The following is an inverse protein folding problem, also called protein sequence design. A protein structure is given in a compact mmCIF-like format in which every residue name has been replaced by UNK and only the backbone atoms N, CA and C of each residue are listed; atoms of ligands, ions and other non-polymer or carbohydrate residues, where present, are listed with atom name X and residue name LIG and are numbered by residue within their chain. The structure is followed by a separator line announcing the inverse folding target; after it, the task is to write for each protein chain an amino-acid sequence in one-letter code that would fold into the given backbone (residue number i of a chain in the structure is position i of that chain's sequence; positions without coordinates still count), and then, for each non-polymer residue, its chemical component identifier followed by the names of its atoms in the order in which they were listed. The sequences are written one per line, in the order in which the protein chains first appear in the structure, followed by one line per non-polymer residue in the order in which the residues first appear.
data_IF_539334852902
#
_entry.id   IF_539334852902
#
_cell.length_a   1.000
_cell.length_b   1.000
_cell.length_c   1.000
_cell.angle_alpha   90.00
_cell.angle_beta   90.00
_cell.angle_gamma   90.00
#
_symmetry.space_group_name_H-M   'P 1'
#
loop_
_entity.id
_entity.type
_entity.pdbx_description
1 polymer ?
#
# COMPACT_ATOMS: atom_id res chain seq x y z
N UNK A 1 -13.58 -19.34 35.28
CA UNK A 1 -14.00 -18.81 34.01
C UNK A 1 -13.00 -18.54 33.29
N UNK A 2 -13.11 -18.78 32.04
CA UNK A 2 -12.11 -18.75 30.82
C UNK A 2 -13.44 -17.55 29.71
N UNK A 3 -13.20 -16.45 29.80
CA UNK A 3 -13.88 -15.78 28.79
C UNK A 3 -12.94 -16.75 27.48
N UNK A 4 -13.68 -17.59 26.98
CA UNK A 4 -13.20 -17.52 25.41
C UNK A 4 -13.76 -16.47 24.62
N UNK A 5 -12.34 -15.70 24.14
CA UNK A 5 -13.25 -15.10 23.05
C UNK A 5 -13.56 -15.19 22.09
N UNK A 6 -14.93 -15.00 21.69
CA UNK A 6 -15.79 -14.86 20.55
C UNK A 6 -14.49 -14.32 19.60
N UNK A 7 -13.99 -14.61 18.91
CA UNK A 7 -13.37 -14.74 17.52
C UNK A 7 -14.28 -14.13 16.48
N UNK A 8 -15.00 -13.18 16.80
CA UNK A 8 -15.47 -12.79 15.58
C UNK A 8 -14.80 -12.39 14.49
N UNK A 9 -14.69 -13.17 13.57
CA UNK A 9 -14.18 -14.05 12.69
C UNK A 9 -13.84 -13.32 11.40
N UNK A 10 -13.47 -11.68 11.42
CA UNK A 10 -13.53 -11.08 10.01
C UNK A 10 -12.47 -11.81 8.78
N UNK A 11 -13.10 -12.82 8.22
CA UNK A 11 -11.90 -13.69 7.58
C UNK A 11 -11.24 -12.24 6.50
N UNK A 12 -10.21 -12.58 6.48
CA UNK A 12 -9.87 -11.73 5.23
C UNK A 12 -9.49 -12.98 3.89
N UNK A 13 -9.58 -12.88 2.83
CA UNK A 13 -8.97 -13.89 1.83
C UNK A 13 -8.72 -12.85 0.76
N UNK A 14 -7.67 -13.67 0.47
CA UNK A 14 -6.44 -12.70 -0.84
C UNK A 14 -7.13 -13.03 -1.66
N UNK A 15 -7.81 -14.05 -1.96
CA UNK A 15 -8.91 -14.00 -3.47
C UNK A 15 -9.48 -12.68 -3.96
N UNK A 16 -10.06 -12.13 -2.91
CA UNK A 16 -10.90 -10.62 -2.51
C UNK A 16 -10.14 -9.28 -3.08
N UNK A 17 -8.40 -9.36 -3.53
CA UNK A 17 -7.90 -8.70 -4.27
C UNK A 17 -7.61 -9.27 -5.77
N UNK A 18 -7.04 -8.37 -6.53
CA UNK A 18 -6.80 -8.99 -8.07
C UNK A 18 -5.73 -8.30 -8.04
N UNK A 19 -4.49 -8.79 -7.48
CA UNK A 19 -3.44 -7.98 -7.95
C UNK A 19 -2.72 -8.29 -9.34
N UNK A 20 -3.35 -8.55 -10.20
CA UNK A 20 -2.82 -8.05 -11.55
C UNK A 20 -3.60 -6.48 -11.72
N UNK A 21 -5.10 -6.13 -11.23
CA UNK A 21 -5.83 -4.57 -11.36
C UNK A 21 -5.82 -4.42 -10.00
N UNK A 22 -5.53 -3.91 -9.34
CA UNK A 22 -6.50 -3.83 -7.88
C UNK A 22 -7.85 -2.63 -7.98
N UNK A 23 -8.14 -2.10 -8.77
CA UNK A 23 -9.23 -1.05 -9.01
C UNK A 23 -10.09 -2.19 -10.08
N UNK A 24 -9.97 -3.26 -10.18
CA UNK A 24 -10.75 -4.63 -11.06
C UNK A 24 -11.13 -5.66 -9.63
N UNK A 25 -10.03 -5.12 -8.27
CA UNK A 25 -11.01 -6.21 -6.94
C UNK A 25 -11.91 -6.10 -6.52
N UNK A 26 -12.92 -7.20 -6.01
CA UNK A 26 -13.92 -7.43 -5.94
C UNK A 26 -14.22 -6.16 -4.70
N UNK A 27 -15.07 -5.41 -4.41
CA UNK A 27 -15.31 -4.66 -3.05
C UNK A 27 -14.29 -2.97 -3.63
N UNK A 28 -13.37 -3.05 -4.93
CA UNK A 28 -12.72 -1.91 -4.54
C UNK A 28 -13.61 -0.86 -4.94
N UNK A 29 -13.35 0.46 -3.87
CA UNK A 29 -14.27 1.08 -3.18
C UNK A 29 -14.14 2.56 -4.00
N UNK A 30 -12.63 2.93 -4.51
CA UNK A 30 -12.44 3.93 -5.28
C UNK A 30 -10.70 3.96 -4.72
N UNK A 31 -10.29 5.08 -5.00
CA UNK A 31 -8.75 5.66 -5.03
C UNK A 31 -8.86 7.32 -4.70
N UNK A 32 -7.59 8.04 -4.57
CA UNK A 32 -7.18 9.44 -4.76
C UNK A 32 -5.75 8.94 -5.33
N UNK A 33 -5.50 10.22 -6.39
CA UNK A 33 -4.52 10.19 -7.14
C UNK A 33 -4.43 11.85 -7.16
N UNK A 34 -2.53 12.37 -7.41
CA UNK A 34 -2.21 13.49 -7.95
C UNK A 34 -3.23 13.87 -9.11
N UNK A 35 -3.51 15.14 -9.01
CA UNK A 35 -3.52 15.83 -10.03
C UNK A 35 -2.61 16.64 -11.22
N UNK A 36 -1.48 17.16 -10.25
CA UNK A 36 -0.37 17.50 -10.95
C UNK A 36 0.73 16.87 -11.25
N UNK A 37 1.76 18.00 -11.88
CA UNK A 37 2.79 16.73 -12.04
C UNK A 37 3.41 16.47 -11.08
N UNK A 38 4.69 15.35 -10.68
CA UNK A 38 5.22 15.06 -9.56
C UNK A 38 5.89 15.66 -8.70
N UNK A 39 5.92 15.68 -7.52
CA UNK A 39 6.49 16.59 -6.31
C UNK A 39 6.58 15.49 -5.12
N UNK A 40 7.57 15.37 -4.52
CA UNK A 40 7.91 15.02 -3.54
C UNK A 40 7.15 15.46 -2.23
N UNK A 41 6.68 16.59 -2.33
CA UNK A 41 5.57 17.41 -0.99
C UNK A 41 4.66 16.48 -1.49
N UNK A 42 3.91 16.36 -2.60
CA UNK A 42 2.53 15.21 -2.34
C UNK A 42 2.61 13.62 -1.74
N UNK A 43 3.92 13.42 -1.76
CA UNK A 43 4.29 12.07 -1.45
C UNK A 43 3.89 12.27 0.23
N UNK A 44 4.39 13.36 0.58
CA UNK A 44 4.08 13.77 1.94
C UNK A 44 2.99 14.31 2.53
N UNK A 45 2.20 14.90 1.54
CA UNK A 45 0.64 15.30 1.72
C UNK A 45 -0.14 13.96 1.67
N UNK A 46 -0.16 12.80 0.53
CA UNK A 46 -0.59 12.24 0.46
C UNK A 46 -0.83 10.95 1.62
N UNK A 47 0.39 10.96 2.15
CA UNK A 47 0.90 10.02 3.64
C UNK A 47 0.45 10.94 4.64
N UNK A 48 0.32 11.66 4.97
CA UNK A 48 -0.10 12.47 6.20
C UNK A 48 -1.59 12.74 5.69
N UNK A 49 -2.71 12.60 4.54
CA UNK A 49 -4.11 12.34 4.28
C UNK A 49 -4.38 10.95 5.32
N UNK A 50 -3.29 9.89 4.81
CA UNK A 50 -3.74 8.72 5.01
C UNK A 50 -3.52 8.33 6.55
N UNK A 51 -2.35 8.60 7.00
CA UNK A 51 -1.71 8.97 8.58
C UNK A 51 -3.04 9.58 9.34
N UNK A 52 -3.31 10.74 9.11
CA UNK A 52 -3.83 11.29 9.63
C UNK A 52 -5.60 10.86 9.81
N UNK A 53 -6.39 10.38 8.91
CA UNK A 53 -7.20 10.18 8.83
C UNK A 53 -7.61 8.37 9.79
N UNK A 54 -6.88 7.51 9.44
CA UNK A 54 -6.13 6.08 10.49
C UNK A 54 -5.76 6.09 11.70
N UNK A 55 -5.08 7.12 12.17
CA UNK A 55 -4.48 7.24 13.17
C UNK A 55 -5.09 6.41 14.77
N UNK A 56 -6.76 7.11 14.74
CA UNK A 56 -7.35 6.26 16.22
C UNK A 56 -7.22 4.64 15.58
N UNK A 57 -6.55 4.48 14.57
CA UNK A 57 -6.69 2.72 13.94
C UNK A 57 -5.78 1.99 13.81
N UNK A 58 -4.35 2.67 13.66
CA UNK A 58 -3.22 2.43 12.74
C UNK A 58 -2.48 1.43 13.87
N UNK A 59 -2.89 0.83 14.71
CA UNK A 59 -2.11 0.15 15.86
C UNK A 59 -2.63 -1.51 15.31
N UNK A 60 -4.07 -1.16 14.81
CA UNK A 60 -4.81 -2.23 14.40
C UNK A 60 -4.19 -3.19 12.11
N UNK A 61 -3.24 -2.13 12.24
CA UNK A 61 -2.69 -2.43 11.22
C UNK A 61 -1.51 -3.41 10.67
N UNK A 62 -1.78 -4.42 9.53
CA UNK A 62 -0.50 -5.35 9.20
C UNK A 62 -0.38 -4.95 7.57
N UNK A 63 0.44 -5.16 7.15
CA UNK A 63 0.96 -5.33 5.71
C UNK A 63 1.22 -6.41 4.91
N UNK A 64 0.45 -6.70 3.86
CA UNK A 64 0.78 -7.76 2.86
C UNK A 64 1.87 -6.97 1.78
N UNK A 65 2.84 -7.54 1.26
CA UNK A 65 3.82 -6.97 0.90
C UNK A 65 4.57 -8.20 -0.57
N UNK A 66 4.90 -7.65 -1.58
CA UNK A 66 5.41 -8.04 -2.74
C UNK A 66 5.99 -7.32 -3.52
N UNK A 67 7.06 -6.90 -2.90
CA UNK A 67 8.43 -5.93 -3.20
C UNK A 67 9.46 -6.23 -4.12
N UNK A 68 10.34 -5.99 -4.98
CA UNK A 68 11.69 -6.33 -5.10
C UNK A 68 12.31 -5.00 -5.44
N UNK A 69 13.50 -4.97 -5.10
CA UNK A 69 14.47 -3.81 -5.50
C UNK A 69 15.34 -3.86 -6.75
N UNK A 70 15.91 -2.37 -7.32
CA UNK A 70 17.18 -3.06 -8.25
C UNK A 70 17.93 -1.58 -8.04
N UNK A 71 19.10 -1.94 -7.80
CA UNK A 71 19.68 -0.12 -7.08
C UNK A 71 20.41 0.80 -7.91
N UNK A 72 20.71 -0.09 -9.61
CA UNK A 72 20.58 0.55 -10.91
C UNK A 72 19.74 1.55 -11.41
N UNK A 73 18.41 1.45 -11.07
CA UNK A 73 17.23 2.21 -11.27
C UNK A 73 17.41 3.54 -10.72
N UNK A 74 17.63 3.61 -10.13
CA UNK A 74 17.79 5.05 -8.92
C UNK A 74 18.92 6.17 -9.23
N UNK A 75 18.55 6.98 -10.33
CA UNK A 75 20.43 7.71 -10.21
C UNK A 75 19.79 9.02 -9.78
N UNK A 76 18.93 9.36 -9.40
CA UNK A 76 18.33 11.04 -9.28
C UNK A 76 19.54 10.98 -7.61
N UNK A 77 19.89 11.55 -7.44
CA UNK A 77 21.07 12.25 -6.20
C UNK A 77 20.15 12.58 -4.95
N UNK A 78 19.04 13.83 -5.83
CA UNK A 78 18.31 14.09 -4.80
C UNK A 78 17.28 12.87 -4.38
N UNK A 79 16.70 12.34 -4.74
CA UNK A 79 15.77 10.96 -4.50
C UNK A 79 17.03 10.03 -3.81
N UNK A 80 17.87 9.57 -3.99
CA UNK A 80 18.85 9.08 -3.31
C UNK A 80 19.24 9.53 -1.82
N UNK A 81 19.72 10.65 -1.82
CA UNK A 81 19.50 11.40 -0.42
C UNK A 81 18.67 11.51 0.42
N UNK A 82 17.09 11.32 -0.07
CA UNK A 82 15.97 11.26 0.75
C UNK A 82 15.50 10.30 1.41
N UNK A 83 15.67 9.48 0.46
CA UNK A 83 15.39 8.54 0.36
C UNK A 83 16.24 7.02 0.54
N UNK A 84 17.49 7.07 0.73
CA UNK A 84 18.14 6.18 0.61
C UNK A 84 18.13 5.15 1.64
N UNK A 85 18.42 5.60 2.58
CA UNK A 85 18.14 5.26 4.16
C UNK A 85 17.45 4.11 4.50
N UNK A 86 15.99 5.41 4.14
CA UNK A 86 14.76 4.36 3.81
C UNK A 86 14.75 2.77 3.37
N UNK A 87 14.79 3.32 2.06
CA UNK A 87 15.41 2.04 1.08
C UNK A 87 16.38 1.13 1.49
N UNK A 88 17.18 1.29 2.29
CA UNK A 88 18.65 0.32 2.99
C UNK A 88 17.22 -0.32 4.15
N UNK A 89 16.46 0.50 4.91
CA UNK A 89 16.31 -0.55 5.98
C UNK A 89 14.66 -1.13 5.61
N UNK A 90 14.22 -0.54 4.31
CA UNK A 90 12.90 -1.78 3.72
C UNK A 90 13.83 -2.89 3.28
N UNK A 91 14.99 -3.07 2.68
CA UNK A 91 15.84 -4.28 2.34
C UNK A 91 16.00 -5.31 3.54
N UNK A 92 16.63 -4.28 4.93
CA UNK A 92 17.11 -5.00 6.01
C UNK A 92 15.47 -5.73 6.68
N UNK A 93 14.82 -5.12 6.47
CA UNK A 93 13.10 -5.20 7.19
C UNK A 93 12.56 -6.54 6.26
N UNK A 94 12.97 -6.33 4.98
CA UNK A 94 12.59 -7.57 3.95
C UNK A 94 11.46 -7.54 3.57
N UNK A 95 10.96 -5.81 3.42
CA UNK A 95 9.90 -5.32 2.86
C UNK A 95 10.39 -5.50 1.29
N UNK A 96 11.49 -4.75 0.54
CA UNK A 96 12.25 -5.04 -0.66
C UNK A 96 12.92 -6.45 -0.70
N UNK A 97 12.64 -7.61 -1.33
CA UNK A 97 13.50 -8.75 -1.17
C UNK A 97 14.53 -8.40 -2.32
N UNK A 98 14.87 -9.27 -3.15
CA UNK A 98 16.22 -9.68 -4.08
C UNK A 98 15.31 -10.06 -5.23
N UNK A 99 15.69 -9.67 -6.52
CA UNK A 99 14.64 -10.27 -7.95
C UNK A 99 15.06 -10.98 -8.00
N UNK A 100 13.87 -12.11 -7.66
CA UNK A 100 13.84 -13.43 -8.37
C UNK A 100 13.04 -14.01 -10.07
N UNK A 101 13.82 -14.49 -10.92
CA UNK A 101 13.13 -15.33 -12.30
C UNK A 101 11.45 -15.12 -11.92
N UNK A 102 11.25 -15.87 -11.01
CA UNK A 102 9.72 -15.70 -10.94
C UNK A 102 8.72 -14.33 -10.73
N UNK A 103 9.05 -13.70 -9.52
CA UNK A 103 8.67 -12.42 -9.56
C UNK A 103 8.56 -11.03 -10.72
N UNK A 104 10.39 -11.08 -11.18
CA UNK A 104 10.37 -10.67 -12.88
C UNK A 104 9.49 -11.19 -13.93
N UNK A 105 9.20 -12.50 -14.20
CA UNK A 105 8.05 -12.92 -14.97
C UNK A 105 6.77 -12.55 -14.23
N UNK A 106 6.67 -11.94 -13.01
CA UNK A 106 5.16 -11.64 -12.80
C UNK A 106 5.41 -10.32 -13.35
N UNK A 107 6.20 -9.26 -13.05
CA UNK A 107 6.53 -8.27 -13.12
C UNK A 107 6.11 -7.62 -14.53
N UNK A 108 5.95 -8.54 -15.59
CA UNK A 108 6.17 -8.36 -17.49
C UNK A 108 4.70 -9.21 -17.33
N UNK A 109 4.11 -9.92 -16.87
CA UNK A 109 2.64 -10.13 -16.43
C UNK A 109 2.85 -11.57 -17.40
N UNK A 110 3.48 -11.99 -17.27
CA UNK A 110 3.93 -13.55 -18.04
C UNK A 110 3.28 -14.06 -17.21
N UNK A 111 3.53 -14.61 -15.65
CA UNK A 111 2.84 -15.40 -14.88
C UNK A 111 2.27 -14.68 -13.91
N UNK A 112 1.03 -14.72 -12.83
CA UNK A 112 0.69 -14.56 -11.45
C UNK A 112 1.63 -14.07 -10.70
N UNK A 113 1.44 -13.67 -9.60
CA UNK A 113 2.00 -12.60 -8.74
C UNK A 113 2.21 -14.51 -7.71
N UNK A 114 3.50 -15.11 -7.32
CA UNK A 114 4.22 -15.89 -6.74
C UNK A 114 3.50 -15.65 -5.18
N UNK A 115 3.48 -16.85 -4.49
CA UNK A 115 2.91 -16.87 -3.54
C UNK A 115 4.17 -16.91 -2.34
N UNK A 116 5.24 -17.49 -3.14
CA UNK A 116 6.92 -17.62 -2.00
C UNK A 116 7.07 -15.90 -2.66
N UNK A 117 6.61 -15.00 -3.35
CA UNK A 117 7.38 -13.64 -2.90
C UNK A 117 6.65 -12.31 -2.14
N UNK A 118 5.21 -13.06 -1.64
CA UNK A 118 4.44 -12.10 -0.55
C UNK A 118 5.43 -12.34 0.67
N UNK A 119 5.10 -11.50 1.37
CA UNK A 119 5.80 -11.08 3.08
C UNK A 119 4.24 -10.56 3.93
N UNK A 120 4.57 -10.84 5.34
CA UNK A 120 3.40 -10.34 6.44
C UNK A 120 4.34 -9.45 7.06
N UNK A 121 3.96 -8.19 7.12
CA UNK A 121 4.61 -7.68 8.56
C UNK A 121 3.25 -7.02 9.32
N UNK A 122 3.58 -7.21 10.60
CA UNK A 122 3.14 -6.55 11.60
C UNK A 122 3.54 -5.47 12.44
N UNK A 123 4.74 -5.06 12.12
CA UNK A 123 4.78 -3.46 12.80
C UNK A 123 4.63 -2.46 11.34
N UNK A 124 3.71 -1.52 12.07
CA UNK A 124 2.98 -0.83 11.28
C UNK A 124 4.32 0.67 11.70
N UNK A 125 5.86 0.71 12.31
CA UNK A 125 6.01 1.93 12.27
C UNK A 125 7.08 2.51 10.74
N UNK A 126 7.42 1.04 9.94
CA UNK A 126 7.67 1.80 8.44
C UNK A 126 6.65 1.70 7.16
N UNK A 127 5.15 1.22 7.90
CA UNK A 127 4.61 1.18 6.90
C UNK A 127 4.27 2.47 5.96
N UNK A 128 4.50 3.83 6.29
CA UNK A 128 4.22 5.12 5.24
C UNK A 128 5.71 5.49 4.35
N UNK A 129 6.82 5.09 5.07
CA UNK A 129 8.27 4.95 4.68
C UNK A 129 8.60 3.91 3.59
N UNK A 130 7.46 2.58 3.70
CA UNK A 130 7.49 1.63 2.31
C UNK A 130 6.22 2.77 1.19
N UNK A 131 5.49 2.98 1.90
CA UNK A 131 4.48 3.87 0.81
C UNK A 131 5.19 4.90 -0.33
N UNK A 132 6.11 5.52 0.60
CA UNK A 132 6.99 6.65 -0.18
C UNK A 132 7.90 6.19 -0.85
N UNK A 133 8.78 4.94 -0.69
CA UNK A 133 9.32 4.44 -1.75
C UNK A 133 8.78 4.18 -3.05
N UNK A 134 7.72 3.72 -2.57
CA UNK A 134 6.51 2.83 -4.07
C UNK A 134 6.66 3.92 -4.65
N UNK A 135 6.06 5.37 -4.41
CA UNK A 135 5.88 5.97 -4.86
C UNK A 135 7.08 7.31 -5.68
N UNK A 136 8.16 7.01 -4.38
CA UNK A 136 9.21 8.01 -4.90
C UNK A 136 10.73 7.60 -5.55
N UNK A 137 11.12 6.21 -5.32
CA UNK A 137 12.36 5.82 -5.68
C UNK A 137 12.34 4.96 -6.61
N UNK A 138 12.80 4.74 -7.52
CA UNK A 138 12.76 3.90 -8.81
C UNK A 138 13.47 3.00 -8.87
N UNK A 139 14.32 2.63 -7.75
CA UNK A 139 14.31 1.45 -7.14
C UNK A 139 13.90 0.37 -6.50
N UNK A 140 12.73 0.49 -6.69
CA UNK A 140 11.51 0.23 -6.19
C UNK A 140 10.69 -0.81 -7.25
N UNK A 141 10.37 -2.20 -7.20
CA UNK A 141 9.84 -3.03 -7.85
C UNK A 141 8.93 -3.99 -7.35
N UNK A 142 7.62 -3.24 -8.36
CA UNK A 142 6.67 -3.73 -8.16
C UNK A 142 5.59 -2.97 -7.17
N UNK A 143 4.02 -3.47 -6.80
CA UNK A 143 3.33 -2.70 -6.47
C UNK A 143 2.28 -3.36 -5.30
N UNK A 144 2.62 -4.19 -5.18
CA UNK A 144 1.95 -4.86 -3.83
C UNK A 144 2.84 -4.76 -3.25
N UNK A 145 1.68 -3.43 -2.20
CA UNK A 145 1.40 -3.63 -0.79
C UNK A 145 0.27 -2.91 -0.11
N UNK A 146 -0.30 -3.83 0.64
CA UNK A 146 -1.70 -3.34 1.21
C UNK A 146 -1.48 -3.71 2.94
N UNK A 147 -2.11 -2.26 3.43
CA UNK A 147 -1.87 -1.67 4.64
C UNK A 147 -3.54 -2.99 5.02
N UNK A 148 -3.45 -3.69 5.81
CA UNK A 148 -4.97 -4.77 6.08
C UNK A 148 -4.95 -4.38 7.31
N UNK A 149 -6.49 -3.82 7.77
CA UNK A 149 -7.57 -3.40 9.29
C UNK A 149 -8.11 -4.58 9.10
N UNK A 150 -8.32 -5.53 9.77
CA UNK A 150 -9.58 -6.70 10.02
C UNK A 150 -10.71 -6.09 11.08
N UNK A 151 -10.33 -5.49 12.38
CA UNK A 151 -11.29 -4.25 12.44
C UNK A 151 -12.35 -3.40 11.41
N UNK A 152 -11.66 -3.08 10.74
CA UNK A 152 -12.19 -1.67 10.05
C UNK A 152 -12.57 -2.35 8.88
N UNK A 153 -12.46 -4.17 8.44
CA UNK A 153 -12.77 -4.62 7.60
C UNK A 153 -12.01 -4.08 5.78
N UNK A 154 -11.15 -3.64 5.95
CA UNK A 154 -10.47 -2.59 4.46
C UNK A 154 -8.79 -3.12 4.33
N UNK A 155 -8.40 -2.64 3.28
CA UNK A 155 -6.87 -2.63 2.85
C UNK A 155 -6.97 -1.06 2.28
N UNK A 156 -5.89 -0.52 2.32
CA UNK A 156 -5.24 0.66 1.97
C UNK A 156 -4.19 0.20 1.29
N UNK A 157 -3.72 0.86 -0.14
CA UNK A 157 -2.66 0.69 -1.05
C UNK A 157 -2.44 1.88 -1.75
N UNK A 158 -1.10 1.95 -1.54
CA UNK A 158 -0.70 3.33 -3.09
C UNK A 158 -0.59 2.72 -4.58
N UNK A 159 -1.68 3.83 -4.85
CA UNK A 159 -2.19 3.58 -6.04
C UNK A 159 -1.59 4.73 -7.07
N UNK A 160 -1.75 4.22 -8.35
CA UNK A 160 -0.98 5.11 -9.35
C UNK A 160 0.63 6.01 -9.04
N UNK A 161 0.84 6.87 -9.60
CA UNK A 161 2.05 7.34 -8.61
C UNK A 161 2.51 7.99 -7.87
N UNK A 162 1.27 8.64 -7.49
CA UNK A 162 1.29 9.52 -5.84
C UNK A 162 -0.29 9.20 -5.43
N UNK A 163 -0.50 8.81 -4.55
CA UNK A 163 -2.14 8.73 -3.79
C UNK A 163 -2.50 7.14 -3.32
N UNK A 164 -3.20 6.83 -3.05
CA UNK A 164 -3.76 5.73 -2.16
C UNK A 164 -5.42 5.11 -2.68
N UNK A 165 -5.65 3.84 -2.96
CA UNK A 165 -6.58 3.37 -3.10
C UNK A 165 -7.43 2.37 -1.90
N UNK A 166 -8.54 2.30 -1.67
CA UNK A 166 -9.25 1.48 -0.66
C UNK A 166 -9.58 0.67 -0.88
N UNK A 167 -9.74 -0.92 -0.39
CA UNK A 167 -11.25 -1.61 -0.71
C UNK A 167 -11.60 -2.38 0.31
N UNK A 168 -13.06 -2.35 0.54
CA UNK A 168 -13.95 -2.72 2.01
C UNK A 168 -13.81 -4.67 1.84
N UNK A 169 -13.74 -5.00 2.63
CA UNK A 169 -13.61 -6.57 2.77
C UNK A 169 -15.24 -6.85 3.22
N UNK A 170 -16.24 -5.64 3.78
CA UNK A 170 -17.87 -6.00 4.48
C UNK A 170 -18.19 -5.49 3.28
N UNK A 171 -19.81 -5.69 3.31
CA UNK A 171 -20.64 -4.95 2.77
C UNK A 171 -20.84 -3.64 2.94
N UNK A 172 -20.82 -3.75 4.02
CA UNK A 172 -20.80 -1.82 4.36
C UNK A 172 -19.17 -1.29 4.62
N UNK A 173 -19.17 -0.08 3.37
CA UNK A 173 -18.09 0.81 2.83
C UNK A 173 -18.28 1.97 3.32
N UNK A 174 -18.63 2.30 4.58
CA UNK A 174 -18.84 3.44 4.85
C UNK A 174 -17.71 4.13 5.41
N UNK A 175 -16.47 3.17 5.87
CA UNK A 175 -15.62 3.57 6.37
C UNK A 175 -14.46 4.42 5.13
N UNK A 176 -14.62 3.26 4.15
CA UNK A 176 -14.04 3.61 2.94
C UNK A 176 -14.19 5.13 2.18
N UNK A 177 -15.09 4.98 1.98
CA UNK A 177 -16.45 6.36 1.67
C UNK A 177 -15.87 7.50 2.51
N UNK A 178 -16.28 7.67 3.47
CA UNK A 178 -15.92 8.69 4.71
C UNK A 178 -14.61 9.05 4.46
N UNK A 179 -13.27 7.87 4.07
CA UNK A 179 -12.04 8.25 3.53
C UNK A 179 -11.93 9.25 2.52
N UNK A 180 -12.57 8.54 1.39
CA UNK A 180 -12.75 9.12 0.08
C UNK A 180 -13.25 10.88 0.04
N UNK A 181 -14.00 10.80 0.68
CA UNK A 181 -15.19 12.24 0.75
C UNK A 181 -14.31 12.81 1.88
N UNK A 182 -13.55 12.37 2.83
CA UNK A 182 -12.80 13.56 3.25
C UNK A 182 -11.91 14.56 2.68
N UNK A 183 -11.33 13.91 1.24
CA UNK A 183 -10.74 14.34 0.44
C UNK A 183 -11.63 15.40 -0.56
N UNK A 184 -12.57 15.51 -0.29
CA UNK A 184 -13.66 16.08 -1.93
C UNK A 184 -13.24 17.56 -1.17
N UNK A 185 -12.93 18.86 -2.00
CA UNK A 185 -12.64 19.70 -2.15
C UNK A 185 -11.11 19.84 -2.33
N UNK A 186 -10.39 18.93 -2.09
CA UNK A 186 -8.79 19.12 -1.96
C UNK A 186 -8.24 19.70 -3.30
N UNK A 187 -7.59 20.29 -3.74
CA UNK A 187 -7.04 20.89 -5.22
C UNK A 187 -6.02 20.29 -5.44
N UNK A 188 -4.98 19.53 -4.67
CA UNK A 188 -3.73 18.45 -5.59
C UNK A 188 -4.19 16.88 -6.01
N UNK A 189 -5.47 16.36 -5.20
CA UNK A 189 -5.73 15.42 -5.87
C UNK A 189 -7.22 15.04 -6.13
N UNK A 190 -7.62 14.04 -7.34
CA UNK A 190 -8.72 13.62 -8.02
C UNK A 190 -9.08 12.39 -7.03
N UNK A 191 -10.45 12.25 -6.57
CA UNK A 191 -10.81 11.09 -6.48
C UNK A 191 -11.63 10.21 -7.48
N UNK A 192 -11.09 9.16 -7.19
CA UNK A 192 -11.67 8.26 -8.20
C UNK A 192 -12.96 7.34 -7.40
N UNK A 193 -13.94 6.60 -7.57
CA UNK A 193 -14.99 5.65 -7.20
C UNK A 193 -15.51 4.61 -8.46
#
# INVERSE_FOLDING_TARGET
MEKSLKLTSSNFNLTDINFNSFSSSNKWVGCFEKKTPFSTLLIDDSIDIVRSFFSPHWDDFFALSALSFNDEREVESGILKEYGEIYNDAKINNYLKPLSDDFESYLYGDIPLPASSLSLHFDNGNFMDVCKLIMGHGGVLGQVFFMINLKLQLAIYPHGDIGFGVISFDKDDVICKSFLNSLIGNDDFNIIM
#
